data_IF_773461907854
#
_entry.id   IF_773461907854
#
_cell.length_a   1.000
_cell.length_b   1.000
_cell.length_c   1.000
_cell.angle_alpha   90.00
_cell.angle_beta   90.00
_cell.angle_gamma   90.00
#
_symmetry.space_group_name_H-M   'P 1'
#
loop_
_entity.id
_entity.type
_entity.pdbx_description
1 polymer ?
#
# COMPACT_ATOMS: atom_id res chain seq x y z
N UNK A 1 13.20 8.40 -16.13
CA UNK A 1 12.66 7.79 -15.35
C UNK A 1 12.91 7.10 -14.45
N UNK A 2 11.57 7.20 -13.38
CA UNK A 2 11.99 6.68 -11.60
C UNK A 2 11.33 5.38 -11.66
N UNK A 3 11.77 4.62 -10.72
CA UNK A 3 11.04 3.36 -10.26
C UNK A 3 10.79 3.06 -9.16
N UNK A 4 9.90 2.62 -8.40
CA UNK A 4 9.35 2.23 -6.92
C UNK A 4 9.10 0.87 -6.93
N UNK A 5 9.76 -0.09 -6.94
CA UNK A 5 9.61 -1.60 -7.17
C UNK A 5 8.41 -2.00 -5.45
N UNK A 6 7.62 -2.52 -6.36
CA UNK A 6 6.11 -3.24 -4.76
C UNK A 6 7.81 -4.50 -5.02
N UNK A 7 7.02 -4.92 -3.15
CA UNK A 7 7.27 -6.29 -2.70
C UNK A 7 6.15 -6.81 -2.59
N UNK A 8 6.27 -7.98 -2.56
CA UNK A 8 5.29 -9.19 -2.63
C UNK A 8 5.28 -9.33 -0.80
N UNK A 9 3.81 -9.78 -0.29
CA UNK A 9 3.64 -10.09 0.95
C UNK A 9 4.40 -11.35 0.80
N UNK A 10 5.23 -11.16 2.22
CA UNK A 10 6.74 -12.05 2.77
C UNK A 10 6.13 -11.95 4.34
N UNK A 11 7.08 -12.99 4.83
CA UNK A 11 7.34 -13.29 6.34
C UNK A 11 8.72 -12.02 6.38
N UNK A 12 8.71 -11.45 8.05
CA UNK A 12 9.64 -10.17 8.10
C UNK A 12 11.32 -11.14 7.43
N UNK A 13 11.59 -12.03 7.92
CA UNK A 13 12.72 -12.22 7.38
C UNK A 13 13.01 -12.23 5.97
N UNK A 14 12.18 -12.51 5.40
CA UNK A 14 12.45 -12.83 3.95
C UNK A 14 12.33 -10.92 3.26
N UNK A 15 11.35 -10.45 3.73
CA UNK A 15 11.24 -8.95 3.69
C UNK A 15 12.55 -8.13 4.30
N UNK A 16 13.43 -8.47 5.17
CA UNK A 16 14.08 -8.06 5.71
C UNK A 16 15.76 -8.23 4.36
N UNK A 17 15.82 -9.26 4.37
CA UNK A 17 16.59 -9.71 2.88
C UNK A 17 16.71 -8.31 1.75
N UNK A 18 15.21 -8.31 1.41
CA UNK A 18 15.09 -7.33 0.08
C UNK A 18 15.36 -5.69 0.61
N UNK A 19 15.28 -5.44 1.70
CA UNK A 19 15.64 -4.23 2.62
C UNK A 19 17.26 -4.10 2.74
N UNK A 20 17.90 -5.28 3.25
CA UNK A 20 19.23 -4.71 2.95
C UNK A 20 19.94 -5.10 1.84
N UNK A 21 18.88 -5.37 0.43
CA UNK A 21 19.76 -5.41 -0.57
C UNK A 21 19.23 -3.87 -1.79
N UNK A 22 18.30 -3.42 -0.42
CA UNK A 22 17.44 -1.86 -1.64
C UNK A 22 18.44 -0.72 -0.94
N UNK A 23 18.81 -1.27 0.80
CA UNK A 23 19.79 -0.37 1.53
C UNK A 23 21.20 -0.34 0.47
N UNK A 24 21.57 -0.84 0.17
CA UNK A 24 23.11 -0.79 -0.70
C UNK A 24 22.59 -0.44 -2.03
N UNK A 25 21.47 -0.33 -2.92
CA UNK A 25 21.11 -0.47 -4.44
C UNK A 25 21.94 0.97 -4.49
N UNK A 26 22.65 0.95 -5.51
CA UNK A 26 23.77 2.03 -6.53
C UNK A 26 23.03 1.84 -7.79
N UNK A 27 22.55 2.98 -8.40
CA UNK A 27 21.98 3.09 -9.58
C UNK A 27 23.31 2.88 -10.32
N UNK A 28 23.87 2.07 -11.54
CA UNK A 28 24.68 2.49 -12.31
C UNK A 28 24.13 3.23 -13.90
N UNK A 29 23.04 2.57 -14.10
CA UNK A 29 22.44 3.02 -15.45
C UNK A 29 21.05 2.65 -15.09
N UNK A 30 20.08 3.92 -15.88
CA UNK A 30 18.88 3.60 -16.56
C UNK A 30 17.67 4.26 -15.21
N UNK A 31 16.46 3.55 -14.79
CA UNK A 31 15.62 4.25 -14.24
C UNK A 31 16.31 5.19 -12.95
N UNK A 32 15.57 6.09 -12.10
CA UNK A 32 15.83 6.34 -10.93
C UNK A 32 15.35 5.49 -9.96
N UNK A 33 16.20 4.69 -8.74
CA UNK A 33 15.22 3.72 -7.88
C UNK A 33 15.03 5.13 -6.72
N UNK A 34 13.86 5.08 -6.79
CA UNK A 34 13.18 6.04 -5.32
C UNK A 34 12.93 5.50 -4.28
N UNK A 35 12.46 4.59 -4.03
CA UNK A 35 12.48 3.68 -3.10
C UNK A 35 12.08 2.49 -3.07
N UNK A 36 11.31 1.57 -2.43
CA UNK A 36 10.02 0.82 -2.34
C UNK A 36 8.63 1.03 -2.20
N UNK A 37 8.04 0.08 -2.69
CA UNK A 37 6.66 0.02 -2.09
C UNK A 37 6.88 -1.50 -1.33
N UNK A 38 6.18 -1.50 -0.19
CA UNK A 38 5.86 -2.45 0.70
C UNK A 38 4.31 -2.76 0.11
N UNK A 39 3.96 -3.47 -0.54
CA UNK A 39 2.58 -4.14 -1.09
C UNK A 39 2.68 -5.67 0.09
N UNK A 40 1.61 -5.24 0.87
CA UNK A 40 1.53 -6.12 2.10
C UNK A 40 3.04 -6.24 3.20
N UNK A 41 2.68 -6.49 4.16
CA UNK A 41 1.88 -8.26 5.07
C UNK A 41 0.63 -7.60 5.41
N UNK A 42 0.29 -6.42 5.37
CA UNK A 42 -0.52 -5.75 5.98
C UNK A 42 -2.17 -5.63 5.53
N UNK A 43 -2.41 -6.29 4.98
CA UNK A 43 -3.44 -6.37 4.10
C UNK A 43 -4.68 -7.59 4.26
N UNK A 44 -5.58 -7.47 3.52
CA UNK A 44 -6.82 -8.19 4.05
C UNK A 44 -6.78 -9.57 3.73
N UNK A 45 -6.87 -10.55 4.92
CA UNK A 45 -6.56 -12.34 3.74
C UNK A 45 -8.00 -12.54 2.98
N UNK A 46 -9.22 -11.92 2.79
CA UNK A 46 -9.84 -12.08 1.81
C UNK A 46 -10.01 -11.03 0.42
N UNK A 47 -8.69 -10.32 0.55
CA UNK A 47 -8.80 -9.42 -0.87
C UNK A 47 -7.10 -9.68 -1.03
N UNK A 48 -6.73 -11.03 -1.23
CA UNK A 48 -4.95 -10.74 -1.07
C UNK A 48 -4.60 -10.40 -2.74
N UNK A 49 -5.21 -10.87 -3.95
CA UNK A 49 -5.63 -10.91 -5.12
C UNK A 49 -4.52 -12.08 -5.15
N UNK A 50 -2.89 -11.74 -6.26
CA UNK A 50 -2.18 -11.97 -6.38
C UNK A 50 -1.24 -12.42 -5.31
N UNK A 51 -1.21 -11.90 -3.91
CA UNK A 51 -0.50 -12.51 -2.81
C UNK A 51 -0.44 -13.17 -2.34
N UNK A 52 0.24 -13.64 -1.57
CA UNK A 52 0.01 -15.25 -0.28
C UNK A 52 -0.71 -14.94 1.13
N UNK A 53 -1.62 -15.53 0.73
CA UNK A 53 -2.31 -15.85 2.29
C UNK A 53 -1.58 -15.85 3.45
N UNK A 54 -0.68 -16.95 3.46
CA UNK A 54 -0.26 -17.35 4.73
C UNK A 54 1.02 -16.27 5.22
N UNK A 55 1.16 -15.24 4.48
CA UNK A 55 2.17 -14.12 5.07
C UNK A 55 1.32 -12.94 5.29
N UNK A 56 0.12 -12.86 5.47
CA UNK A 56 -0.44 -11.90 5.72
C UNK A 56 -0.70 -11.74 7.39
N UNK A 57 -0.52 -10.27 7.76
CA UNK A 57 -0.18 -10.21 9.71
C UNK A 57 -1.25 -8.85 10.04
N UNK A 58 -1.32 -8.79 11.08
CA UNK A 58 -2.11 -7.91 11.14
C UNK A 58 -0.95 -6.19 11.43
N UNK A 59 -1.49 -5.10 11.31
CA UNK A 59 -0.50 -4.25 11.39
C UNK A 59 0.55 -4.17 12.23
N UNK A 60 1.57 -3.68 12.05
CA UNK A 60 2.55 -3.84 13.36
C UNK A 60 3.40 -2.90 12.77
N UNK A 61 3.27 -1.49 13.62
CA UNK A 61 4.66 -0.74 13.54
C UNK A 61 5.69 -0.54 13.68
N UNK A 62 5.90 -1.51 14.86
CA UNK A 62 7.47 -1.62 15.39
C UNK A 62 8.05 -2.81 14.03
N UNK A 63 7.38 -3.82 13.11
CA UNK A 63 7.91 -4.52 12.16
C UNK A 63 8.12 -3.66 11.27
N UNK A 64 7.12 -2.49 10.52
CA UNK A 64 7.93 -1.49 9.64
C UNK A 64 8.72 -0.72 10.29
N UNK A 65 9.02 0.13 11.31
CA UNK A 65 10.35 0.65 11.48
C UNK A 65 11.32 -0.11 12.06
N UNK A 66 11.89 -1.47 12.04
CA UNK A 66 12.96 -2.49 11.72
C UNK A 66 13.00 -2.55 10.27
N UNK A 67 12.09 -2.82 9.57
CA UNK A 67 12.05 -2.57 8.30
C UNK A 67 13.00 -1.48 7.49
N UNK A 68 12.69 -0.25 8.18
CA UNK A 68 12.31 0.93 7.44
C UNK A 68 13.90 0.86 7.70
N UNK A 69 14.78 0.83 9.47
CA UNK A 69 15.57 0.97 9.53
C UNK A 69 16.88 0.19 8.58
N UNK A 70 16.39 -0.99 8.41
CA UNK A 70 17.21 -1.77 7.45
C UNK A 70 17.33 -1.40 5.68
N UNK A 71 16.16 -0.72 5.50
CA UNK A 71 16.16 -0.45 4.07
C UNK A 71 16.63 1.18 4.34
N UNK A 72 17.63 1.74 5.09
CA UNK A 72 18.24 2.99 5.21
C UNK A 72 16.99 4.35 4.81
N UNK A 73 16.27 4.03 5.10
CA UNK A 73 14.65 5.01 4.99
C UNK A 73 14.36 5.05 3.44
N UNK A 74 14.11 3.53 2.72
CA UNK A 74 14.38 3.53 1.41
C UNK A 74 12.57 3.12 1.14
N UNK A 75 12.03 2.80 2.17
CA UNK A 75 10.33 2.53 1.90
C UNK A 75 9.59 3.26 1.57
N UNK A 76 9.42 4.04 0.87
CA UNK A 76 8.41 5.20 0.51
C UNK A 76 7.09 4.57 0.69
N UNK A 77 6.31 3.89 0.18
CA UNK A 77 4.87 3.29 -0.15
C UNK A 77 4.55 2.34 1.32
N UNK A 78 3.75 2.22 2.01
CA UNK A 78 3.78 1.32 2.63
C UNK A 78 2.17 0.82 2.74
N UNK A 79 1.84 -0.10 1.96
CA UNK A 79 0.34 -1.18 2.39
C UNK A 79 -0.43 -1.16 3.31
N UNK A 80 -1.69 -0.91 3.51
CA UNK A 80 -2.73 -1.02 4.91
C UNK A 80 -4.03 -1.32 4.25
N UNK A 81 -4.51 -2.16 4.57
CA UNK A 81 -6.13 -2.74 5.16
C UNK A 81 -6.87 -2.10 5.78
N UNK A 82 -7.66 -0.59 5.62
CA UNK A 82 -7.87 0.08 7.10
C UNK A 82 -8.23 -0.64 7.97
N UNK A 83 -9.35 -1.91 7.88
CA UNK A 83 -10.98 -2.34 8.69
C UNK A 83 -10.16 -3.84 9.16
N UNK A 84 -8.74 -3.43 9.08
CA UNK A 84 -8.08 -5.02 9.65
C UNK A 84 -8.08 -4.43 11.63
N UNK A 85 -7.49 -5.59 12.03
CA UNK A 85 -7.35 -4.90 13.92
C UNK A 85 -5.84 -3.69 13.96
N UNK A 86 -6.45 -2.73 14.46
CA UNK A 86 -5.47 -1.97 15.32
C UNK A 86 -4.79 -0.84 13.48
N UNK A 87 -5.78 -0.97 12.17
CA UNK A 87 -4.92 -0.45 11.45
C UNK A 87 -5.01 0.85 11.13
N UNK A 88 -5.98 1.39 12.07
CA UNK A 88 -5.98 3.84 12.00
C UNK A 88 -4.98 3.59 12.86
N UNK A 89 -4.19 2.56 14.35
CA UNK A 89 -3.45 3.16 15.10
C UNK A 89 -2.07 3.29 14.26
N UNK A 90 -1.73 1.89 13.09
CA UNK A 90 -0.69 1.65 12.81
C UNK A 90 -0.70 2.76 11.88
N UNK A 91 -1.55 3.27 11.30
CA UNK A 91 -1.40 4.34 9.79
C UNK A 91 -1.27 5.76 10.59
N UNK A 92 -1.43 5.90 11.81
CA UNK A 92 -1.08 6.97 12.93
C UNK A 92 0.03 7.42 13.22
N UNK A 93 1.06 6.03 13.10
CA UNK A 93 1.99 5.59 14.13
C UNK A 93 3.52 5.83 12.64
N UNK A 94 2.93 5.14 11.62
CA UNK A 94 3.86 5.02 10.75
C UNK A 94 4.20 6.64 9.44
N UNK A 95 2.84 6.97 9.59
CA UNK A 95 2.46 8.20 8.64
C UNK A 95 4.28 9.01 8.34
N UNK A 96 4.63 9.82 9.29
CA UNK A 96 5.91 10.55 9.53
C UNK A 96 7.07 9.59 8.98
N UNK A 97 7.03 8.42 9.10
CA UNK A 97 8.20 6.96 8.69
C UNK A 97 8.45 6.24 7.47
N UNK A 98 7.37 6.70 6.68
CA UNK A 98 6.95 6.43 5.06
C UNK A 98 6.45 8.04 3.76
N UNK A 99 6.62 7.82 3.02
CA UNK A 99 6.21 8.79 1.87
C UNK A 99 4.37 8.72 1.66
N UNK A 100 3.98 7.89 1.54
CA UNK A 100 2.97 7.38 1.52
C UNK A 100 2.13 6.31 2.20
N UNK A 101 1.22 6.66 3.23
CA UNK A 101 0.50 4.92 3.85
C UNK A 101 -0.50 5.33 2.58
N UNK A 102 -1.00 4.12 1.89
CA UNK A 102 -1.83 3.61 0.85
C UNK A 102 -2.38 2.62 1.64
N UNK A 103 -4.06 2.78 1.44
CA UNK A 103 -5.14 1.61 1.04
C UNK A 103 -4.99 0.68 0.23
N UNK A 104 -4.94 -0.23 0.42
CA UNK A 104 -5.13 -1.45 -0.47
C UNK A 104 -5.55 -2.75 -0.13
N UNK A 105 -5.76 -3.89 -0.92
CA UNK A 105 -6.00 -5.28 -0.60
C UNK A 105 -7.36 -5.07 0.56
N UNK A 106 -8.01 -4.75 0.83
CA UNK A 106 -9.15 -3.91 1.48
C UNK A 106 -10.81 -4.75 1.17
N UNK A 107 -11.52 -4.97 2.01
CA UNK A 107 -12.89 -5.22 2.02
C UNK A 107 -13.54 -3.00 2.42
N UNK A 108 -12.94 -2.81 2.92
CA UNK A 108 -13.22 -1.30 3.33
C UNK A 108 -14.01 -0.79 3.00
N UNK A 109 -15.15 -0.32 4.00
CA UNK A 109 -16.12 0.95 3.10
C UNK A 109 -15.79 2.24 2.88
N UNK A 110 -16.87 2.99 2.36
CA UNK A 110 -16.34 4.81 2.85
C UNK A 110 -15.87 5.26 3.93
N UNK A 111 -16.88 4.76 4.85
CA UNK A 111 -16.49 5.53 6.26
C UNK A 111 -15.28 5.07 6.91
N UNK A 112 -14.78 3.93 6.72
CA UNK A 112 -13.91 3.71 7.38
C UNK A 112 -12.54 3.57 6.33
N UNK A 113 -12.42 3.86 4.86
CA UNK A 113 -11.58 4.55 4.46
C UNK A 113 -10.84 6.54 4.68
N UNK A 114 -12.30 6.64 4.99
CA UNK A 114 -12.44 8.44 5.20
C UNK A 114 -11.27 8.17 6.64
N UNK A 115 -11.43 7.33 7.54
CA UNK A 115 -10.81 7.69 9.11
C UNK A 115 -9.64 7.43 8.53
N UNK A 116 -8.97 6.33 7.51
CA UNK A 116 -7.78 6.49 7.68
C UNK A 116 -7.15 7.22 6.89
N UNK A 117 -8.00 8.34 6.00
CA UNK A 117 -7.29 9.07 5.49
C UNK A 117 -7.17 10.28 6.43
N UNK A 118 -8.18 10.48 7.36
CA UNK A 118 -8.08 11.37 8.45
C UNK A 118 -6.77 11.22 9.56
N UNK A 119 -6.54 10.01 9.66
CA UNK A 119 -5.53 9.57 10.26
C UNK A 119 -3.67 9.89 9.71
N UNK A 120 -3.73 9.90 8.33
CA UNK A 120 -2.83 10.05 7.34
C UNK A 120 -2.51 9.18 6.31
N UNK A 121 -3.25 8.24 6.14
CA UNK A 121 -3.30 7.79 5.10
C UNK A 121 -4.04 9.00 3.88
N UNK A 122 -2.19 8.94 2.59
CA UNK A 122 -2.60 9.85 1.84
C UNK A 122 -2.80 8.98 0.50
N UNK A 123 -3.06 7.59 0.03
CA UNK A 123 -2.90 7.06 -1.61
C UNK A 123 -3.57 5.98 -1.20
N UNK A 124 -3.95 5.62 -2.50
CA UNK A 124 -4.32 4.22 -2.85
C UNK A 124 -3.91 3.27 -3.94
N UNK A 125 -3.42 2.30 -3.54
CA UNK A 125 -2.95 1.46 -4.63
C UNK A 125 -3.42 0.81 -5.60
N UNK A 126 -3.14 0.84 -6.45
CA UNK A 126 -4.40 -0.13 -7.91
C UNK A 126 -5.60 0.09 -7.34
N UNK A 127 -6.11 1.07 -8.00
CA UNK A 127 -7.76 1.34 -7.42
C UNK A 127 -8.48 0.36 -8.27
N UNK A 128 -9.53 0.52 -8.13
CA UNK A 128 -10.57 -1.16 -8.03
C UNK A 128 -10.18 -2.87 -7.81
N UNK A 129 -8.67 -2.67 -8.04
CA UNK A 129 -7.91 -3.84 -8.14
C UNK A 129 -7.87 -4.63 -6.71
N UNK A 130 -8.36 -5.51 -6.18
CA UNK A 130 -8.27 -6.30 -4.56
C UNK A 130 -9.28 -5.59 -3.60
N UNK A 131 -10.27 -4.38 -3.70
CA UNK A 131 -10.97 -3.68 -2.96
C UNK A 131 -12.53 -3.47 -3.64
N UNK A 132 -13.38 -3.18 -3.03
CA UNK A 132 -14.62 -2.62 -3.42
C UNK A 132 -14.85 -1.95 -4.76
N UNK A 133 -15.51 -1.87 -5.42
CA UNK A 133 -15.74 -0.62 -6.79
C UNK A 133 -16.33 0.56 -6.05
N UNK A 134 -16.91 1.50 -6.58
CA UNK A 134 -17.68 2.46 -6.80
C UNK A 134 -18.87 1.87 -7.08
N UNK A 135 -19.94 1.93 -6.03
CA UNK A 135 -21.52 1.94 -5.93
C UNK A 135 -22.33 2.45 -5.30
N UNK A 136 -23.23 3.26 -6.35
CA UNK A 136 -24.47 4.89 -5.59
C UNK A 136 -24.60 4.97 -4.33
N UNK A 137 -24.46 3.19 -3.63
CA UNK A 137 -25.00 3.15 -2.12
C UNK A 137 -23.99 2.43 -1.18
N UNK A 138 -22.63 2.15 -1.90
CA UNK A 138 -21.77 1.82 -1.05
C UNK A 138 -20.67 2.33 -1.67
N UNK A 139 -19.93 3.25 -1.96
CA UNK A 139 -19.32 4.39 -2.57
C UNK A 139 -17.75 3.72 -2.85
N UNK A 140 -17.53 3.11 -1.24
CA UNK A 140 -16.03 2.14 -0.88
C UNK A 140 -15.09 3.32 -1.24
N UNK A 141 -14.12 2.40 -0.75
CA UNK A 141 -12.60 3.34 -0.93
C UNK A 141 -12.10 4.20 -2.23
N UNK A 142 -12.55 4.04 -3.11
CA UNK A 142 -12.02 4.69 -4.39
C UNK A 142 -12.81 6.20 -4.22
N UNK A 143 -13.96 6.33 -3.98
CA UNK A 143 -14.98 7.34 -3.52
C UNK A 143 -14.39 8.36 -2.30
N UNK A 144 -13.69 7.76 -1.28
CA UNK A 144 -13.45 8.28 0.15
C UNK A 144 -11.46 8.74 -0.57
N UNK A 145 -11.18 8.46 -1.13
CA UNK A 145 -9.99 9.03 -1.69
C UNK A 145 -10.16 10.10 -2.41
N UNK A 146 -11.08 10.05 -3.72
CA UNK A 146 -11.88 11.04 -4.31
C UNK A 146 -11.94 12.20 -3.25
N UNK A 147 -12.94 12.30 -2.46
CA UNK A 147 -13.56 13.00 -1.32
C UNK A 147 -12.37 13.61 -0.15
N UNK A 148 -10.91 12.54 -0.19
CA UNK A 148 -9.52 13.42 0.49
C UNK A 148 -8.76 13.32 -0.11
N UNK A 149 -9.44 13.88 -1.62
CA UNK A 149 -7.98 14.36 -2.48
C UNK A 149 -6.38 13.59 -2.27
N UNK A 150 -6.74 11.84 -1.73
CA UNK A 150 -5.63 11.46 -2.15
C UNK A 150 -5.28 10.93 -3.89
N UNK A 151 -3.72 10.39 -3.58
CA UNK A 151 -3.11 10.05 -4.81
C UNK A 151 -3.70 8.25 -5.43
N UNK A 152 -4.01 8.35 -6.47
CA UNK A 152 -4.57 6.93 -6.79
C UNK A 152 -3.77 6.12 -8.16
N UNK A 153 -3.49 5.09 -7.69
CA UNK A 153 -2.78 4.58 -8.51
C UNK A 153 -3.73 3.30 -9.68
N UNK A 154 -3.31 3.27 -10.48
CA UNK A 154 -4.09 2.68 -11.26
C UNK A 154 -3.59 1.62 -12.42
N UNK A 155 -3.97 0.12 -12.60
CA UNK A 155 -2.81 -0.76 -13.62
C UNK A 155 -3.70 -0.50 -15.29
N UNK A 156 -3.06 0.40 -15.64
CA UNK A 156 -4.19 0.93 -16.97
C UNK A 156 -3.55 -0.16 -18.22
N UNK A 157 -3.26 -1.57 -17.92
CA UNK A 157 -2.70 -2.25 -18.89
C UNK A 157 -3.74 -2.68 -20.18
N UNK A 158 -4.94 -1.92 -20.25
CA UNK A 158 -6.10 -2.38 -20.53
C UNK A 158 -6.52 -3.75 -20.10
N UNK A 159 -6.48 -4.67 -19.29
CA UNK A 159 -6.80 -5.85 -18.97
C UNK A 159 -6.98 -6.03 -17.41
N UNK A 160 -6.58 -5.02 -16.64
CA UNK A 160 -7.19 -4.79 -15.29
C UNK A 160 -8.09 -3.80 -15.21
N UNK A 161 -8.03 -2.60 -15.83
CA UNK A 161 -9.25 -1.70 -15.95
C UNK A 161 -9.14 -1.39 -17.23
N UNK A 162 -10.85 -1.27 -17.66
CA UNK A 162 -11.05 -0.96 -19.14
C UNK A 162 -11.07 0.75 -19.61
N UNK A 163 -10.08 0.74 -20.51
CA UNK A 163 -9.81 2.02 -20.81
C UNK A 163 -10.77 3.23 -20.62
N UNK A 164 -11.93 3.23 -20.61
CA UNK A 164 -13.52 4.13 -20.19
C UNK A 164 -13.41 4.35 -18.87
N UNK A 165 -12.68 3.89 -17.92
CA UNK A 165 -12.51 4.11 -16.60
C UNK A 165 -11.48 5.04 -16.15
N UNK A 166 -10.15 4.66 -17.14
CA UNK A 166 -9.12 5.13 -16.93
C UNK A 166 -8.93 6.47 -17.30
N UNK A 167 -10.14 7.12 -18.32
CA UNK A 167 -10.28 8.25 -18.76
C UNK A 167 -11.11 9.06 -18.04
#
# INVERSE_FOLDING_TARGET
>A
LAICPATMTYPEDKLSEIMDISADYERPVGADFVGLHLEGPFINPNRVGAQNSDYVQKPDADMLLRLQERAKGRIRICDVAPETENAIDFVEKIKDHVASVSIAHTCTDYDTAMQAFEHGANHLTHGFNAMPGIHHRKPGPLSAAADAEADVELICDNVHIHPSVVR
#
